data_IF_043291565449
#
_entry.id   IF_043291565449
#
_cell.length_a   1.000
_cell.length_b   1.000
_cell.length_c   1.000
_cell.angle_alpha   90.00
_cell.angle_beta   90.00
_cell.angle_gamma   90.00
#
_symmetry.space_group_name_H-M   'P 1'
#
loop_
_entity.id
_entity.type
_entity.pdbx_description
1 polymer ?
#
# COMPACT_ATOMS: atom_id res chain seq x y z
N UNK A 1 -3.61 -16.79 17.69
CA UNK A 1 -3.70 -16.01 16.61
C UNK A 1 -2.58 -15.95 15.44
N UNK A 2 -3.16 -15.86 14.29
CA UNK A 2 -2.41 -15.78 12.86
C UNK A 2 -1.60 -14.73 12.94
N UNK A 3 -0.13 -15.08 12.49
CA UNK A 3 0.97 -13.78 12.13
C UNK A 3 1.30 -14.32 10.76
N UNK A 4 2.25 -12.96 10.26
CA UNK A 4 2.49 -12.97 8.85
C UNK A 4 4.05 -12.71 8.79
N UNK A 5 4.44 -14.07 8.14
CA UNK A 5 6.03 -13.77 8.32
C UNK A 5 6.40 -13.81 6.55
N UNK A 6 7.06 -12.52 6.67
CA UNK A 6 7.97 -12.28 5.36
C UNK A 6 9.24 -12.86 5.30
N UNK A 7 9.79 -14.00 4.35
CA UNK A 7 10.78 -14.14 4.06
C UNK A 7 11.55 -14.36 3.05
N UNK A 8 12.77 -14.15 2.69
CA UNK A 8 13.48 -14.50 1.73
C UNK A 8 14.65 -15.48 1.48
N UNK A 9 14.81 -16.41 0.82
CA UNK A 9 16.06 -17.34 0.86
C UNK A 9 15.99 -18.02 2.46
N UNK A 10 14.98 -18.25 2.70
CA UNK A 10 14.81 -19.06 3.83
C UNK A 10 14.98 -17.93 5.01
N UNK A 11 15.50 -16.98 4.77
CA UNK A 11 15.68 -15.52 5.82
C UNK A 11 14.32 -15.15 6.12
N UNK A 12 14.07 -14.67 7.90
CA UNK A 12 13.41 -14.01 8.68
C UNK A 12 13.46 -12.26 7.61
N UNK A 13 12.26 -11.95 7.56
CA UNK A 13 13.32 -10.25 6.99
C UNK A 13 11.90 -9.55 7.75
N UNK A 14 11.13 -9.79 8.19
CA UNK A 14 9.54 -9.26 8.85
C UNK A 14 8.67 -10.11 9.42
N UNK A 15 7.78 -9.86 10.85
CA UNK A 15 6.77 -10.28 10.96
C UNK A 15 6.15 -9.41 11.75
N UNK A 16 4.80 -9.59 11.02
CA UNK A 16 3.65 -8.78 11.46
C UNK A 16 2.60 -9.59 12.07
N UNK A 17 2.20 -9.20 13.41
CA UNK A 17 1.60 -9.83 14.39
C UNK A 17 0.45 -8.36 14.54
N UNK A 18 -0.88 -9.13 13.75
CA UNK A 18 -2.23 -8.79 14.04
C UNK A 18 -2.70 -8.46 15.75
N UNK A 19 -3.10 -7.41 16.21
CA UNK A 19 -3.91 -7.04 17.39
C UNK A 19 -5.20 -6.89 17.17
N UNK A 20 -6.15 -8.10 16.93
CA UNK A 20 -7.29 -8.02 16.57
C UNK A 20 -8.30 -7.48 17.83
N UNK A 21 -8.41 -5.90 17.50
CA UNK A 21 -10.19 -5.27 18.21
C UNK A 21 -11.34 -5.80 18.09
N UNK A 22 -12.28 -5.41 19.06
CA UNK A 22 -13.85 -5.40 18.59
C UNK A 22 -13.76 -4.80 17.24
N UNK A 23 -13.29 -3.79 17.19
CA UNK A 23 -13.65 -2.09 15.75
C UNK A 23 -12.49 -1.57 15.32
N UNK A 24 -11.49 -2.33 15.91
CA UNK A 24 -9.63 -1.63 15.20
C UNK A 24 -9.08 -2.89 15.24
N UNK A 25 -7.82 -2.43 14.71
CA UNK A 25 -6.60 -3.31 14.39
C UNK A 25 -5.24 -2.47 14.96
N UNK A 26 -4.42 -3.00 15.72
CA UNK A 26 -3.56 -2.60 15.88
C UNK A 26 -1.93 -3.38 14.73
N UNK A 27 -0.99 -3.33 14.73
CA UNK A 27 -0.08 -3.89 13.87
C UNK A 27 1.12 -4.11 14.56
N UNK A 28 1.84 -4.85 15.48
CA UNK A 28 3.39 -5.04 15.88
C UNK A 28 4.25 -5.53 14.42
N UNK A 29 5.10 -4.86 14.28
CA UNK A 29 6.25 -5.05 12.73
C UNK A 29 7.40 -5.37 13.75
N UNK A 30 7.67 -6.56 12.98
CA UNK A 30 9.39 -7.41 13.83
C UNK A 30 10.12 -6.91 12.93
N UNK A 31 11.05 -6.21 12.54
CA UNK A 31 12.36 -6.11 11.37
C UNK A 31 13.26 -6.72 11.91
N UNK A 32 13.77 -7.80 11.19
CA UNK A 32 15.22 -8.74 11.72
C UNK A 32 16.55 -8.08 10.82
N UNK A 33 16.26 -7.51 9.54
CA UNK A 33 17.47 -6.73 9.37
C UNK A 33 17.38 -5.08 9.60
N UNK A 34 19.07 -4.81 10.16
CA UNK A 34 19.11 -3.64 10.45
C UNK A 34 18.32 -2.49 9.16
N UNK A 35 17.64 -1.42 9.65
CA UNK A 35 17.10 -0.78 8.47
C UNK A 35 16.99 0.64 8.59
N UNK A 36 16.68 1.82 7.67
CA UNK A 36 16.21 2.78 7.92
C UNK A 36 14.72 2.99 8.23
N UNK A 37 14.18 3.93 9.17
CA UNK A 37 13.18 4.17 9.23
C UNK A 37 12.64 5.61 8.96
N UNK A 38 11.76 5.50 7.80
CA UNK A 38 11.08 6.78 7.43
C UNK A 38 9.70 6.73 7.81
N UNK A 39 9.49 8.31 7.79
CA UNK A 39 7.64 8.42 7.98
C UNK A 39 7.88 10.16 6.56
N UNK A 40 6.89 9.76 6.47
CA UNK A 40 6.92 10.63 4.93
C UNK A 40 5.19 11.05 5.09
N UNK A 41 5.37 12.31 5.45
CA UNK A 41 4.30 13.03 5.31
C UNK A 41 4.24 14.03 4.31
N UNK A 42 2.98 14.70 4.11
CA UNK A 42 3.07 16.28 2.81
C UNK A 42 4.01 16.77 3.38
N UNK A 43 4.17 17.32 4.62
CA UNK A 43 4.68 18.28 5.65
C UNK A 43 6.48 17.89 5.38
N UNK A 44 6.93 16.52 5.17
CA UNK A 44 8.26 16.29 4.68
C UNK A 44 8.53 14.84 4.98
N UNK A 45 9.53 14.61 5.74
CA UNK A 45 10.33 13.38 5.78
C UNK A 45 10.84 13.16 6.81
N UNK A 46 10.62 12.67 7.64
CA UNK A 46 11.44 12.22 8.91
C UNK A 46 11.72 10.78 8.56
N UNK A 47 13.39 11.09 9.42
CA UNK A 47 14.06 9.80 9.20
C UNK A 47 14.38 8.97 10.54
N UNK A 48 14.89 7.95 10.76
CA UNK A 48 15.35 7.54 12.25
C UNK A 48 15.92 6.32 11.83
N UNK A 49 16.78 5.09 12.28
CA UNK A 49 17.43 4.17 12.21
C UNK A 49 15.97 2.81 13.03
N UNK A 50 16.26 1.54 12.36
CA UNK A 50 15.88 0.33 13.29
C UNK A 50 16.83 -0.39 13.54
N UNK A 51 17.31 -1.17 14.71
CA UNK A 51 18.17 -1.96 14.91
C UNK A 51 17.38 -3.42 14.78
N UNK A 52 18.02 -4.19 14.35
CA UNK A 52 17.92 -5.34 14.37
C UNK A 52 17.40 -6.35 15.68
N UNK A 53 15.34 -6.54 15.98
CA UNK A 53 15.24 -6.86 17.44
C UNK A 53 14.41 -5.79 17.64
N UNK A 54 14.49 -4.80 17.38
CA UNK A 54 13.30 -3.71 17.75
C UNK A 54 12.02 -3.72 16.97
N UNK A 55 10.56 -3.26 17.36
CA UNK A 55 9.61 -3.50 17.23
C UNK A 55 8.75 -2.07 16.99
N UNK A 56 8.54 -2.36 15.48
CA UNK A 56 7.45 -1.19 15.39
C UNK A 56 6.00 -1.46 15.14
N UNK A 57 5.33 -0.20 15.67
CA UNK A 57 3.86 -1.09 16.61
C UNK A 57 3.16 0.50 15.77
N UNK A 58 1.96 0.20 15.29
CA UNK A 58 1.13 0.61 14.51
C UNK A 58 -0.11 0.73 15.53
N UNK A 59 -0.86 1.83 16.60
CA UNK A 59 -1.89 1.87 17.19
C UNK A 59 -2.74 3.24 16.14
N UNK A 60 -3.87 2.64 16.37
CA UNK A 60 -5.34 2.97 16.30
C UNK A 60 -5.48 4.08 17.31
N UNK A 61 -6.19 5.02 17.28
CA UNK A 61 -6.86 6.13 18.39
C UNK A 61 -7.54 5.04 19.45
N UNK A 62 -7.82 5.86 20.02
CA UNK A 62 -8.12 5.32 21.51
C UNK A 62 -7.59 6.27 22.74
N UNK A 63 -9.37 6.56 23.48
CA UNK A 63 -9.30 7.28 24.69
C UNK A 63 -8.48 8.73 24.29
N UNK A 64 -9.30 9.35 23.68
CA UNK A 64 -8.89 10.55 22.86
C UNK A 64 -6.73 11.36 23.20
N UNK A 65 -6.61 9.74 22.58
CA UNK A 65 -5.36 9.73 21.96
C UNK A 65 -5.41 9.89 20.22
N UNK A 66 -4.68 10.21 19.78
CA UNK A 66 -4.36 10.10 18.21
C UNK A 66 -3.90 8.80 17.88
N UNK A 67 -3.80 8.28 16.45
CA UNK A 67 -3.33 6.96 15.68
C UNK A 67 -1.61 7.67 16.01
N UNK A 68 -1.04 6.28 15.75
CA UNK A 68 0.68 6.81 15.50
C UNK A 68 1.47 5.69 15.61
N UNK A 69 2.27 5.52 15.10
CA UNK A 69 3.48 4.79 14.78
C UNK A 69 4.41 4.89 16.00
N UNK A 70 5.17 3.58 16.53
CA UNK A 70 6.58 4.21 17.54
C UNK A 70 7.28 3.22 17.10
N UNK A 71 8.28 3.24 17.83
CA UNK A 71 9.97 2.08 17.90
C UNK A 71 9.84 1.74 19.23
N UNK A 72 9.46 0.79 19.80
CA UNK A 72 9.54 -0.51 21.30
C UNK A 72 11.35 -0.69 21.10
N UNK A 73 12.00 0.27 21.87
CA UNK A 73 13.33 -0.59 21.66
C UNK A 73 13.65 -1.68 22.36
N UNK A 74 15.08 -2.15 22.07
CA UNK A 74 14.90 -3.83 23.20
C UNK A 74 15.16 -3.28 24.74
N UNK A 75 15.29 -2.48 25.51
CA UNK A 75 14.96 -2.47 26.55
C UNK A 75 13.70 -1.98 27.31
N UNK A 76 12.77 -1.72 26.24
CA UNK A 76 11.37 -1.64 26.24
C UNK A 76 10.92 -0.46 26.01
N UNK A 77 11.61 0.72 26.04
CA UNK A 77 11.72 2.48 25.82
C UNK A 77 10.69 2.63 24.88
N UNK A 78 10.21 3.55 24.55
CA UNK A 78 9.78 3.99 23.15
C UNK A 78 10.40 5.45 23.00
N UNK A 79 10.68 5.41 21.34
CA UNK A 79 11.24 6.41 20.82
C UNK A 79 10.30 6.27 19.46
N UNK A 80 10.72 7.27 18.65
CA UNK A 80 10.25 7.89 17.68
C UNK A 80 8.65 7.60 17.25
N UNK A 81 7.93 8.69 18.04
CA UNK A 81 6.88 8.93 17.87
C UNK A 81 6.17 9.87 15.88
N UNK A 82 5.46 8.85 15.47
CA UNK A 82 4.68 9.38 14.16
C UNK A 82 3.61 9.76 14.52
N UNK A 83 2.68 11.06 14.39
CA UNK A 83 0.94 10.92 15.10
C UNK A 83 0.56 11.42 13.68
N UNK A 84 1.08 11.50 12.81
CA UNK A 84 0.53 11.70 11.11
C UNK A 84 0.03 10.43 10.27
N UNK A 85 -0.51 9.61 11.45
CA UNK A 85 -1.19 8.58 10.75
C UNK A 85 -2.31 9.07 11.06
N UNK A 86 -3.46 7.87 10.66
CA UNK A 86 -4.93 7.71 10.87
C UNK A 86 -5.39 6.27 10.85
N UNK A 87 -6.44 6.28 11.98
CA UNK A 87 -7.18 4.97 12.00
C UNK A 87 -7.50 3.78 10.72
N UNK A 88 -6.69 2.77 11.35
CA UNK A 88 -6.87 1.90 10.23
C UNK A 88 -8.16 1.16 10.20
N UNK A 89 -9.16 1.87 9.70
CA UNK A 89 -10.85 1.73 9.48
C UNK A 89 -11.25 -0.06 8.93
N UNK A 90 -12.01 -0.63 9.40
CA UNK A 90 -12.31 -1.52 8.87
C UNK A 90 -13.56 -1.78 7.95
N UNK A 91 -13.98 -0.26 7.27
CA UNK A 91 -14.98 -0.42 6.29
C UNK A 91 -14.22 0.11 5.08
N UNK A 92 -13.24 0.47 4.81
CA UNK A 92 -12.49 0.44 3.93
C UNK A 92 -12.70 -0.47 2.51
N UNK A 93 -13.14 0.12 1.08
CA UNK A 93 -13.68 -0.52 0.27
C UNK A 93 -12.45 -0.32 -0.46
N UNK A 94 -11.61 0.59 -0.37
CA UNK A 94 -10.33 0.52 -1.34
C UNK A 94 -8.76 -0.11 -0.11
N UNK A 95 -8.08 -0.85 -0.42
CA UNK A 95 -6.92 -0.80 0.58
C UNK A 95 -5.94 -0.08 1.07
N UNK A 96 -5.76 0.07 2.06
CA UNK A 96 -5.26 0.91 2.72
C UNK A 96 -3.93 0.64 3.14
N UNK A 97 -2.72 1.90 2.92
CA UNK A 97 -1.45 1.53 2.62
C UNK A 97 -1.06 1.60 4.18
N UNK A 98 -0.29 0.42 4.52
CA UNK A 98 1.27 0.62 6.08
C UNK A 98 2.05 1.23 5.95
N UNK A 99 2.91 0.28 4.85
CA UNK A 99 4.23 0.83 5.10
C UNK A 99 4.95 0.03 3.59
N UNK A 100 5.57 0.65 3.29
CA UNK A 100 6.64 -0.18 2.12
C UNK A 100 8.16 -0.44 2.62
N UNK A 101 8.71 -1.55 2.63
CA UNK A 101 9.88 -1.81 3.11
C UNK A 101 10.67 -2.42 1.10
N UNK A 102 12.21 -1.63 1.48
CA UNK A 102 12.73 -2.28 0.63
C UNK A 102 14.48 -2.87 1.06
N UNK A 103 14.59 -3.80 0.31
CA UNK A 103 15.84 -5.25 0.81
C UNK A 103 16.88 -4.80 0.49
N UNK A 104 17.79 -3.99 1.11
CA UNK A 104 18.87 -4.63 -0.05
C UNK A 104 20.05 -5.82 0.96
N UNK A 105 19.46 -6.24 2.18
CA UNK A 105 20.32 -7.11 3.17
C UNK A 105 19.02 -8.11 3.84
N UNK A 106 19.30 -9.72 4.21
CA UNK A 106 18.65 -9.88 4.44
C UNK A 106 19.29 -10.55 5.62
N UNK A 107 19.55 -9.68 6.48
CA UNK A 107 20.26 -10.11 7.64
C UNK A 107 20.69 -11.42 7.89
N UNK A 108 20.82 -11.76 9.30
CA UNK A 108 21.18 -13.34 9.77
C UNK A 108 20.17 -14.40 10.14
N UNK A 109 19.20 -13.58 10.95
CA UNK A 109 18.13 -14.64 11.03
C UNK A 109 17.75 -15.31 9.98
N UNK A 110 18.05 -16.55 10.51
CA UNK A 110 16.99 -17.90 9.62
C UNK A 110 15.36 -18.13 9.95
N UNK A 111 14.75 -18.40 9.13
CA UNK A 111 13.31 -18.30 9.50
C UNK A 111 13.08 -19.84 10.07
N UNK A 112 12.19 -19.74 11.21
CA UNK A 112 11.51 -21.19 11.43
C UNK A 112 10.31 -21.30 11.48
N UNK A 113 10.11 -21.99 10.71
CA UNK A 113 8.35 -22.41 10.19
C UNK A 113 7.59 -22.62 11.57
N UNK A 114 6.56 -22.00 12.17
CA UNK A 114 5.92 -21.91 12.88
C UNK A 114 3.95 -22.50 12.57
N UNK A 115 3.32 -23.31 13.43
CA UNK A 115 2.09 -23.48 13.18
C UNK A 115 1.17 -22.07 13.17
N UNK A 116 1.47 -21.13 13.82
CA UNK A 116 0.86 -19.80 13.46
C UNK A 116 1.18 -18.79 12.52
N UNK A 117 2.19 -18.90 11.88
CA UNK A 117 2.59 -18.05 10.49
C UNK A 117 2.19 -18.73 9.71
N UNK A 118 1.38 -17.56 8.49
CA UNK A 118 1.41 -17.30 7.21
C UNK A 118 2.80 -17.14 6.40
N UNK A 119 3.37 -17.88 6.08
CA UNK A 119 4.63 -17.12 5.11
C UNK A 119 3.73 -16.65 3.62
N UNK A 120 4.70 -15.25 3.44
CA UNK A 120 4.92 -15.06 2.27
C UNK A 120 6.63 -14.91 1.90
N UNK A 121 7.14 -15.75 1.05
CA UNK A 121 8.43 -15.98 0.51
C UNK A 121 7.81 -15.34 -0.74
N UNK A 122 8.85 -13.95 -0.27
CA UNK A 122 9.37 -12.86 -1.52
C UNK A 122 10.08 -13.56 -2.72
N UNK A 123 10.33 -14.84 -2.99
CA UNK A 123 11.15 -15.66 -4.21
C UNK A 123 10.34 -16.85 -4.15
N UNK A 124 9.96 -17.20 -5.38
CA UNK A 124 9.66 -18.94 -5.93
C UNK A 124 10.54 -18.94 -6.76
N UNK A 125 11.34 -20.16 -7.15
CA UNK A 125 12.49 -20.50 -8.08
C UNK A 125 12.59 -20.21 -9.48
N UNK A 126 11.74 -19.52 -9.97
CA UNK A 126 11.39 -18.49 -11.37
C UNK A 126 11.35 -16.73 -11.39
N UNK A 127 11.52 -16.23 -10.08
CA UNK A 127 10.91 -14.87 -10.36
C UNK A 127 12.39 -14.29 -9.74
N UNK A 128 12.60 -13.04 -10.42
CA UNK A 128 13.41 -12.75 -10.18
C UNK A 128 13.66 -11.58 -8.97
N UNK A 129 14.93 -11.56 -8.65
CA UNK A 129 15.28 -10.94 -6.89
C UNK A 129 14.48 -10.08 -6.27
N UNK A 130 13.36 -10.23 -5.55
CA UNK A 130 12.55 -9.35 -5.01
C UNK A 130 12.69 -8.94 -3.99
N UNK A 131 13.01 -7.36 -3.89
CA UNK A 131 14.12 -6.67 -2.70
C UNK A 131 12.62 -5.59 -2.96
N UNK A 132 11.31 -5.44 -2.66
CA UNK A 132 10.38 -4.21 -2.59
C UNK A 132 9.04 -5.28 -1.98
N UNK A 133 8.89 -4.80 -0.76
CA UNK A 133 7.42 -5.66 -0.21
C UNK A 133 7.25 -4.07 0.43
N UNK A 134 5.45 -4.21 0.26
CA UNK A 134 4.37 -3.56 0.44
C UNK A 134 3.01 -4.07 1.33
N UNK A 135 2.52 -3.17 2.32
CA UNK A 135 1.65 -4.11 3.30
C UNK A 135 0.76 -3.08 3.26
N UNK A 136 -0.56 -3.45 2.10
CA UNK A 136 -2.06 -3.00 2.63
C UNK A 136 -2.93 -3.93 3.42
N UNK A 137 -4.00 -2.98 4.25
CA UNK A 137 -5.24 -3.68 4.83
C UNK A 137 -6.47 -3.11 3.96
N UNK A 138 -6.81 -4.14 4.13
CA UNK A 138 -8.35 -3.97 3.25
C UNK A 138 -9.46 -4.72 4.06
N UNK A 139 -10.54 -4.84 4.14
CA UNK A 139 -12.26 -4.64 4.56
C UNK A 139 -12.11 -6.62 4.08
N UNK A 140 -12.71 -7.56 4.62
CA UNK A 140 -13.12 -9.27 4.23
C UNK A 140 -14.23 -9.25 3.22
N UNK A 141 -14.62 -7.77 2.59
CA UNK A 141 -15.57 -7.68 1.71
C UNK A 141 -14.65 -7.16 0.64
N UNK A 142 -13.43 -7.10 0.29
CA UNK A 142 -12.80 -7.19 -0.47
C UNK A 142 -12.14 -7.82 -1.75
N UNK A 143 -13.11 -7.78 -2.85
CA UNK A 143 -13.20 -9.18 -3.82
C UNK A 143 -11.80 -9.58 -4.20
N UNK A 144 -11.17 -8.73 -4.36
CA UNK A 144 -9.41 -8.99 -5.13
C UNK A 144 -9.73 -8.93 -6.54
N UNK A 145 -10.35 -9.50 -7.19
CA UNK A 145 -10.58 -9.65 -8.45
C UNK A 145 -11.13 -8.06 -9.38
N UNK A 146 -9.84 -8.14 -10.08
CA UNK A 146 -10.24 -6.64 -11.29
C UNK A 146 -11.28 -6.30 -12.16
N UNK A 147 -11.81 -7.88 -12.48
CA UNK A 147 -12.89 -8.24 -13.10
C UNK A 147 -15.04 -7.60 -12.33
N UNK A 148 -14.52 -7.77 -10.90
CA UNK A 148 -15.62 -7.84 -9.88
C UNK A 148 -15.23 -6.77 -8.83
N UNK A 149 -14.32 -6.06 -9.14
CA UNK A 149 -13.83 -4.83 -8.62
C UNK A 149 -15.23 -3.77 -9.44
N UNK A 150 -16.02 -2.84 -7.91
CA UNK A 150 -16.56 -1.75 -8.94
C UNK A 150 -15.60 -0.74 -9.72
N UNK A 151 -14.25 -0.43 -9.14
CA UNK A 151 -13.06 0.61 -9.19
C UNK A 151 -11.92 -0.07 -9.80
N UNK A 152 -12.06 -0.26 -11.13
CA UNK A 152 -10.59 -1.01 -12.09
C UNK A 152 -9.53 -0.09 -11.85
N UNK A 153 -10.02 1.24 -12.46
CA UNK A 153 -8.54 1.58 -12.70
C UNK A 153 -8.20 2.37 -11.18
N UNK A 154 -9.36 2.29 -9.79
CA UNK A 154 -7.96 2.60 -8.56
C UNK A 154 -7.52 1.07 -8.24
N UNK A 155 -7.89 0.30 -8.44
CA UNK A 155 -7.53 -0.99 -8.48
C UNK A 155 -5.70 -1.49 -8.94
N UNK A 156 -6.34 -0.98 -10.63
CA UNK A 156 -4.55 -0.52 -10.86
C UNK A 156 -3.72 0.11 -10.49
N UNK A 157 -4.40 1.23 -10.56
CA UNK A 157 -3.33 2.51 -9.73
C UNK A 157 -2.64 1.54 -8.36
N UNK A 158 -3.23 1.15 -7.61
CA UNK A 158 -2.88 0.49 -6.39
C UNK A 158 -2.16 -0.84 -6.60
N UNK A 159 -2.24 -1.21 -7.72
CA UNK A 159 -1.35 -3.00 -8.10
C UNK A 159 0.16 -2.88 -9.15
N UNK A 160 0.13 -1.70 -9.66
CA UNK A 160 0.67 -1.11 -10.80
C UNK A 160 2.04 -0.08 -9.81
N UNK A 161 1.63 0.48 -9.34
CA UNK A 161 2.56 1.83 -9.09
C UNK A 161 2.44 1.86 -7.05
N UNK A 162 3.98 2.10 -6.66
CA UNK A 162 4.03 1.95 -5.30
C UNK A 162 3.44 2.91 -4.63
N UNK A 163 3.41 2.97 -3.28
CA UNK A 163 2.87 3.88 -2.05
C UNK A 163 3.20 4.88 -2.28
N UNK A 164 4.32 5.25 -2.39
CA UNK A 164 5.13 6.67 -2.46
C UNK A 164 4.86 7.44 -3.58
N UNK A 165 4.70 7.09 -4.54
CA UNK A 165 4.32 7.21 -6.01
C UNK A 165 2.62 8.22 -5.53
N UNK A 166 1.95 7.18 -4.87
CA UNK A 166 0.36 7.91 -5.29
C UNK A 166 0.30 8.77 -3.83
N UNK A 167 1.48 9.05 -2.92
CA UNK A 167 0.90 9.87 -2.15
C UNK A 167 1.96 10.65 -2.17
N UNK A 168 2.47 11.10 -3.12
CA UNK A 168 3.33 12.11 -3.20
C UNK A 168 3.18 12.79 -4.59
N UNK A 169 3.98 13.85 -4.69
CA UNK A 169 3.73 14.68 -6.06
C UNK A 169 4.03 13.98 -7.11
N UNK A 170 3.86 12.42 -7.26
CA UNK A 170 4.49 11.71 -8.34
C UNK A 170 6.04 12.08 -8.33
N UNK A 171 7.06 11.70 -7.89
CA UNK A 171 8.11 11.17 -7.28
C UNK A 171 8.60 10.50 -8.18
N UNK A 172 9.81 10.65 -9.07
CA UNK A 172 9.94 10.58 -10.52
C UNK A 172 10.48 9.23 -10.32
N UNK A 173 9.11 9.03 -11.96
CA UNK A 173 8.95 7.87 -12.27
C UNK A 173 9.83 6.45 -12.34
N UNK A 174 9.59 5.61 -11.46
CA UNK A 174 10.81 4.69 -11.11
C UNK A 174 10.87 4.35 -12.29
N UNK A 175 11.97 3.97 -13.16
CA UNK A 175 12.38 3.18 -14.14
C UNK A 175 11.43 2.10 -14.16
N UNK A 176 12.21 0.88 -13.31
CA UNK A 176 11.04 -0.26 -13.16
C UNK A 176 9.62 -0.26 -13.42
N UNK A 177 8.79 0.60 -12.81
CA UNK A 177 7.65 0.96 -12.96
C UNK A 177 7.25 1.18 -15.01
N UNK A 178 8.03 1.55 -15.66
CA UNK A 178 8.42 1.64 -16.98
C UNK A 178 8.50 0.59 -17.64
N UNK A 179 9.56 -0.52 -16.84
CA UNK A 179 9.95 -1.82 -16.96
C UNK A 179 8.44 -2.70 -16.98
N UNK A 180 7.80 -2.68 -16.21
CA UNK A 180 6.21 -3.79 -15.96
C UNK A 180 5.06 -3.25 -16.49
N UNK A 181 5.26 -2.40 -16.87
CA UNK A 181 3.91 -1.60 -18.17
C UNK A 181 4.05 -1.83 -19.35
N UNK A 182 5.60 -1.97 -19.87
CA UNK A 182 5.81 -2.79 -21.07
C UNK A 182 6.02 -4.27 -21.11
N UNK A 183 6.67 -4.92 -19.94
CA UNK A 183 7.06 -6.73 -20.19
C UNK A 183 5.52 -7.49 -19.32
N UNK A 184 4.56 -6.71 -18.63
CA UNK A 184 3.65 -7.62 -17.54
C UNK A 184 4.34 -7.53 -16.32
N UNK A 185 3.73 -7.24 -15.48
CA UNK A 185 4.20 -6.76 -13.77
C UNK A 185 5.25 -8.12 -13.33
N UNK A 186 6.04 -7.48 -13.25
CA UNK A 186 7.28 -8.24 -12.02
C UNK A 186 6.48 -7.56 -10.32
N UNK A 187 5.40 -8.08 -10.54
CA UNK A 187 4.62 -7.21 -9.21
C UNK A 187 3.50 -8.12 -8.80
N UNK A 188 3.58 -9.02 -7.86
CA UNK A 188 3.07 -10.30 -7.26
C UNK A 188 2.67 -9.60 -5.82
N UNK A 189 1.00 -10.17 -6.38
CA UNK A 189 -0.19 -9.63 -5.14
C UNK A 189 -0.49 -10.61 -4.13
N UNK A 190 -0.15 -10.87 -2.93
CA UNK A 190 -1.12 -12.04 -2.08
C UNK A 190 -2.08 -11.72 -1.06
N UNK A 191 -2.97 -11.90 -1.48
CA UNK A 191 -4.10 -11.65 0.05
C UNK A 191 -4.80 -13.10 0.94
N UNK A 192 -3.83 -12.50 2.39
CA UNK A 192 -4.22 -13.14 3.25
C UNK A 192 -4.88 -12.73 4.27
N UNK A 193 -5.99 -13.40 4.61
CA UNK A 193 -7.25 -13.14 5.47
C UNK A 193 -7.28 -13.37 7.11
N UNK A 194 -7.24 -12.58 7.87
CA UNK A 194 -6.76 -12.60 9.52
C UNK A 194 -7.95 -12.21 9.84
N UNK A 195 -9.10 -12.76 10.37
CA UNK A 195 -10.14 -12.04 10.89
C UNK A 195 -11.27 -11.24 9.76
N UNK A 196 -11.14 -9.94 10.10
CA UNK A 196 -12.02 -9.33 9.05
C UNK A 196 -11.01 -8.40 8.53
N UNK A 197 -9.96 -8.55 8.29
CA UNK A 197 -8.83 -7.79 7.26
C UNK A 197 -8.72 -9.05 6.68
N UNK A 198 -8.18 -8.60 5.22
CA UNK A 198 -7.27 -9.31 4.32
C UNK A 198 -6.26 -8.24 4.06
N UNK A 199 -4.70 -8.54 4.13
CA UNK A 199 -3.47 -7.77 4.00
C UNK A 199 -3.48 -8.14 2.81
N UNK A 200 -3.09 -7.44 1.77
CA UNK A 200 -2.90 -7.36 0.77
C UNK A 200 -1.39 -7.27 0.82
N UNK A 201 -0.35 -7.91 0.11
CA UNK A 201 1.06 -7.97 0.23
C UNK A 201 1.48 -7.98 -1.44
N UNK A 202 2.02 -6.60 -1.78
CA UNK A 202 2.82 -6.05 -2.63
C UNK A 202 3.97 -5.98 -2.54
N UNK A 203 4.66 -7.19 -3.73
CA UNK A 203 5.71 -7.32 -3.77
C UNK A 203 6.43 -7.43 -5.08
N UNK A 204 7.88 -6.69 -5.50
CA UNK A 204 8.14 -6.07 -6.43
C UNK A 204 9.32 -5.73 -6.78
N UNK A 205 10.38 -6.01 -7.49
CA UNK A 205 11.34 -5.18 -8.14
C UNK A 205 11.82 -3.58 -8.43
N UNK A 206 12.54 -3.00 -7.27
CA UNK A 206 12.69 -1.91 -7.24
C UNK A 206 14.66 -1.35 -8.00
N UNK A 207 14.77 -1.07 -8.84
CA UNK A 207 16.39 -0.78 -8.83
C UNK A 207 16.69 0.36 -8.07
N UNK A 208 17.91 0.20 -7.79
CA UNK A 208 19.14 0.87 -7.20
C UNK A 208 18.33 1.03 -5.52
N UNK A 209 18.26 -0.01 -5.39
CA UNK A 209 18.11 -0.56 -3.99
C UNK A 209 19.61 -0.48 -3.43
N UNK A 210 19.69 0.47 -2.32
CA UNK A 210 21.63 0.27 -1.57
C UNK A 210 20.97 0.02 -0.35
N UNK A 211 19.92 0.45 0.24
CA UNK A 211 20.16 -0.12 1.56
C UNK A 211 18.40 -0.36 2.02
N UNK A 212 18.29 -0.76 2.84
CA UNK A 212 17.09 -1.72 3.57
C UNK A 212 16.56 0.00 4.35
N UNK A 213 15.08 -0.22 3.77
CA UNK A 213 14.26 0.71 4.38
C UNK A 213 13.08 0.41 4.92
N UNK A 214 12.69 0.79 5.83
CA UNK A 214 11.06 0.81 5.82
C UNK A 214 10.04 1.99 5.96
N UNK A 215 9.39 2.20 5.34
CA UNK A 215 8.77 3.22 4.87
C UNK A 215 7.33 3.76 5.42
N UNK A 216 6.92 4.15 6.36
CA UNK A 216 5.68 4.82 6.90
C UNK A 216 4.86 5.97 6.34
N UNK A 217 3.59 6.45 5.97
CA UNK A 217 3.00 7.44 5.52
C UNK A 217 1.86 8.03 6.25
N UNK A 218 2.19 8.99 6.19
CA UNK A 218 0.57 9.67 6.49
C UNK A 218 -0.14 9.43 5.08
N UNK A 219 -1.42 8.63 5.73
CA UNK A 219 -2.39 8.02 4.83
C UNK A 219 -3.70 8.65 4.81
N UNK A 220 -4.10 10.10 5.31
CA UNK A 220 -4.88 10.67 5.67
C UNK A 220 -5.66 10.73 4.70
N UNK A 221 -5.15 11.33 3.56
CA UNK A 221 -5.77 11.60 2.11
C UNK A 221 -5.77 10.92 1.02
N UNK A 222 -4.99 9.32 1.22
CA UNK A 222 -4.30 8.22 0.27
C UNK A 222 -5.94 8.01 -0.40
N UNK A 223 -6.90 7.53 0.16
CA UNK A 223 -8.22 7.76 -0.92
C UNK A 223 -8.41 8.93 -1.95
N UNK A 224 -8.38 9.77 -1.14
CA UNK A 224 -8.87 11.42 -2.11
C UNK A 224 -7.27 11.42 -2.86
N UNK A 225 -6.02 10.90 -2.86
CA UNK A 225 -5.49 11.25 -3.83
C UNK A 225 -5.28 9.98 -5.28
N UNK A 226 -5.89 8.56 -4.50
CA UNK A 226 -5.92 7.82 -5.56
C UNK A 226 -6.75 7.91 -6.40
N UNK A 227 -8.11 8.33 -5.67
CA UNK A 227 -9.44 8.67 -6.74
C UNK A 227 -9.55 9.68 -7.47
N UNK A 228 -8.45 10.83 -7.32
CA UNK A 228 -8.49 12.04 -8.07
C UNK A 228 -6.79 12.02 -8.84
N UNK A 229 -6.79 10.91 -8.85
CA UNK A 229 -5.31 10.87 -9.76
C UNK A 229 -5.24 11.15 -11.00
N UNK A 230 -4.92 12.11 -11.80
CA UNK A 230 -4.38 12.83 -13.38
C UNK A 230 -3.85 11.68 -14.10
N UNK A 231 -5.12 11.27 -15.23
CA UNK A 231 -4.88 10.00 -15.71
C UNK A 231 -5.17 9.96 -17.28
N UNK A 232 -4.51 9.50 -18.01
CA UNK A 232 -4.84 9.34 -19.66
C UNK A 232 -4.80 7.98 -20.34
N UNK A 233 -5.37 7.51 -20.61
CA UNK A 233 -5.64 6.21 -21.36
C UNK A 233 -4.93 6.42 -22.68
N UNK A 234 -3.83 5.84 -23.16
CA UNK A 234 -3.22 5.75 -24.51
C UNK A 234 -4.23 3.94 -25.47
N UNK A 235 -4.97 4.07 -26.45
CA UNK A 235 -5.76 2.97 -27.10
C UNK A 235 -4.92 3.19 -28.61
N UNK A 236 -4.39 2.42 -29.51
CA UNK A 236 -3.97 2.66 -30.42
C UNK A 236 -3.41 3.83 -30.87
N UNK A 237 -2.67 4.17 -30.35
CA UNK A 237 -1.66 5.34 -30.25
C UNK A 237 -2.75 6.84 -30.11
N UNK A 238 -4.18 6.74 -30.08
CA UNK A 238 -4.71 7.95 -29.21
C UNK A 238 -5.15 8.03 -27.92
N UNK A 239 -4.57 9.18 -27.23
CA UNK A 239 -4.57 9.29 -25.97
C UNK A 239 -6.08 9.98 -25.37
N UNK A 240 -6.96 9.57 -24.67
CA UNK A 240 -7.74 9.99 -23.85
C UNK A 240 -7.43 11.86 -23.32
N UNK A 241 -8.43 12.18 -22.93
CA UNK A 241 -8.37 13.53 -22.29
C UNK A 241 -7.85 13.29 -20.46
N UNK A 242 -6.96 14.38 -20.08
CA UNK A 242 -6.56 13.58 -18.65
C UNK A 242 -7.91 14.21 -18.33
N UNK A 243 -7.80 13.38 -17.10
CA UNK A 243 -8.95 13.23 -16.19
C UNK A 243 -8.59 12.29 -14.90
N UNK A 244 -9.40 12.92 -13.45
CA UNK A 244 -8.88 11.84 -12.44
C UNK A 244 -9.40 10.21 -13.08
N UNK A 245 -8.94 9.70 -11.96
CA UNK A 245 -9.36 7.85 -12.21
C UNK A 245 -10.47 7.82 -12.16
N UNK A 246 -11.02 8.60 -11.13
CA UNK A 246 -12.80 7.85 -10.83
C UNK A 246 -13.80 8.09 -11.64
N UNK A 247 -13.00 8.84 -12.74
CA UNK A 247 -14.54 9.23 -13.83
C UNK A 247 -13.97 7.85 -15.16
N UNK A 248 -13.12 7.64 -15.11
CA UNK A 248 -12.74 6.35 -15.98
C UNK A 248 -13.75 5.18 -15.59
N UNK A 249 -13.53 4.94 -13.94
CA UNK A 249 -14.53 4.08 -13.14
C UNK A 249 -16.02 4.36 -13.36
N UNK A 250 -16.28 5.23 -13.37
CA UNK A 250 -17.44 6.10 -12.92
C UNK A 250 -18.54 5.91 -14.29
N UNK A 251 -17.68 6.64 -15.64
CA UNK A 251 -18.33 5.73 -17.13
C UNK A 251 -18.19 4.38 -17.13
N UNK A 252 -17.79 3.82 -16.46
CA UNK A 252 -17.99 1.71 -17.52
C UNK A 252 -18.60 1.42 -16.20
N UNK A 253 -19.30 2.06 -15.42
CA UNK A 253 -19.85 1.04 -13.67
C UNK A 253 -21.45 1.21 -14.68
N UNK A 254 -21.69 1.84 -15.31
CA UNK A 254 -23.46 1.78 -15.71
C UNK A 254 -23.46 0.49 -16.61
N UNK A 255 -22.44 0.05 -17.35
CA UNK A 255 -21.63 -0.72 -18.35
C UNK A 255 -21.75 -2.37 -17.56
N UNK A 256 -20.99 -2.32 -16.35
CA UNK A 256 -20.71 -3.50 -15.25
C UNK A 256 -21.77 -4.38 -14.47
N UNK A 257 -22.85 -3.28 -14.01
CA UNK A 257 -22.88 -3.57 -12.52
C UNK A 257 -25.09 -3.33 -12.74
N UNK A 258 -25.70 -4.09 -14.23
CA UNK A 258 -27.16 -3.92 -14.16
C UNK A 258 -27.35 -2.31 -13.42
N UNK A 259 -26.93 -0.79 -13.46
CA UNK A 259 -26.45 0.08 -12.61
C UNK A 259 -27.72 0.63 -11.36
N UNK A 260 -27.83 0.07 -10.30
CA UNK A 260 -28.96 1.18 -9.52
C UNK A 260 -27.91 2.46 -9.65
N UNK A 261 -28.71 3.66 -10.19
CA UNK A 261 -28.47 4.94 -10.18
C UNK A 261 -28.26 5.60 -8.69
N UNK A 262 -28.78 5.19 -8.05
CA UNK A 262 -28.49 5.30 -6.54
C UNK A 262 -26.92 5.35 -6.25
N UNK A 263 -26.59 4.22 -6.09
CA UNK A 263 -25.30 3.66 -5.96
C UNK A 263 -24.09 4.92 -6.86
N UNK A 264 -24.52 4.75 -8.20
CA UNK A 264 -23.97 5.61 -9.17
C UNK A 264 -23.84 7.25 -8.42
N UNK A 265 -25.01 7.73 -7.65
CA UNK A 265 -24.83 9.23 -7.59
C UNK A 265 -24.09 9.23 -6.21
N UNK A 266 -24.03 8.44 -5.43
CA UNK A 266 -24.30 8.24 -4.23
C UNK A 266 -21.82 8.56 -4.64
N UNK A 267 -21.68 7.78 -5.42
CA UNK A 267 -20.38 7.80 -5.64
C UNK A 267 -19.63 8.89 -6.16
N UNK A 268 -20.13 9.35 -7.50
CA UNK A 268 -20.02 10.36 -7.94
C UNK A 268 -19.98 11.94 -6.87
N UNK A 269 -20.69 11.77 -6.14
CA UNK A 269 -20.56 12.95 -5.05
C UNK A 269 -19.37 12.55 -4.08
N UNK A 270 -19.18 11.59 -3.55
CA UNK A 270 -17.76 11.26 -3.10
C UNK A 270 -16.28 11.12 -3.38
N UNK A 271 -16.56 10.72 -4.71
CA UNK A 271 -15.47 11.66 -5.41
C UNK A 271 -15.40 12.97 -5.86
N UNK A 272 -16.37 13.66 -6.44
CA UNK A 272 -16.62 15.53 -6.03
C UNK A 272 -15.81 15.82 -5.11
N UNK A 273 -16.36 15.04 -3.95
CA UNK A 273 -15.39 16.21 -2.43
C UNK A 273 -14.21 15.56 -2.62
N UNK A 274 -13.77 14.38 -2.59
CA UNK A 274 -12.20 14.46 -2.66
C UNK A 274 -11.20 15.20 -3.40
N UNK A 275 -12.05 15.43 -5.05
CA UNK A 275 -11.49 16.10 -5.76
C UNK A 275 -11.48 17.73 -5.31
N UNK A 276 -12.59 18.45 -4.71
CA UNK A 276 -12.56 19.77 -3.76
C UNK A 276 -11.46 19.38 -3.08
N UNK A 277 -11.48 18.38 -2.27
CA UNK A 277 -10.49 18.48 -1.02
C UNK A 277 -9.33 18.87 -1.38
N UNK A 278 -8.42 17.87 -2.41
CA UNK A 278 -7.35 17.88 -3.25
C UNK A 278 -6.90 19.67 -4.08
N UNK A 279 -8.13 19.64 -4.76
CA UNK A 279 -7.42 21.04 -5.33
C UNK A 279 -7.05 22.17 -4.32
N UNK A 280 -7.90 22.04 -3.03
CA UNK A 280 -7.62 22.90 -2.20
C UNK A 280 -6.36 22.79 -1.45
N UNK A 281 -5.72 21.55 -1.20
CA UNK A 281 -4.74 21.44 -0.48
C UNK A 281 -3.38 21.61 -1.69
N UNK A 282 -4.28 22.02 -3.03
CA UNK A 282 -2.93 22.91 -3.76
C UNK A 282 -1.56 21.60 -4.23
N UNK A 283 -1.73 20.44 -4.23
CA UNK A 283 -1.15 19.06 -4.77
C UNK A 283 -1.14 19.07 -6.27
N UNK A 284 0.50 19.20 -6.23
CA UNK A 284 1.03 19.56 -7.64
C UNK A 284 1.45 17.12 -8.27
N UNK A 285 0.32 17.16 -9.64
CA UNK A 285 0.42 15.39 -9.42
C UNK A 285 0.63 15.45 -10.70
N UNK A 286 2.13 14.72 -11.35
CA UNK A 286 2.02 14.03 -12.50
C UNK A 286 0.99 13.43 -13.14
N UNK A 287 0.66 13.02 -14.57
CA UNK A 287 -0.02 12.63 -14.88
C UNK A 287 0.26 11.08 -15.42
N UNK A 288 -0.43 10.43 -14.91
CA UNK A 288 -0.44 9.32 -15.43
C UNK A 288 -0.86 8.54 -16.46
N UNK A 289 -0.02 8.04 -17.64
CA UNK A 289 -0.27 7.08 -18.81
C UNK A 289 -0.43 6.03 -18.60
N UNK A 290 -1.84 4.98 -18.75
CA UNK A 290 -1.99 3.97 -18.97
C UNK A 290 -2.09 3.07 -20.63
N UNK A 291 -1.10 2.30 -20.94
CA UNK A 291 -1.23 1.89 -22.24
C UNK A 291 -2.08 0.66 -22.16
N UNK A 292 -3.55 0.57 -22.91
CA UNK A 292 -4.08 -0.44 -23.21
C UNK A 292 -3.77 -1.33 -24.47
N UNK A 293 -3.30 -2.42 -24.06
CA UNK A 293 -2.62 -2.89 -25.44
C UNK A 293 -3.76 -4.12 -25.14
N UNK A 294 -4.83 -4.46 -25.94
CA UNK A 294 -5.50 -5.44 -26.50
C UNK A 294 -5.17 -7.06 -26.33
N UNK A 295 -5.14 -7.44 -25.32
CA UNK A 295 -4.69 -9.54 -25.22
C UNK A 295 -6.08 -9.52 -24.87
#
# INVERSE_FOLDING_TARGET
MKKLAVTKHGKDILRIIPIIKANSIELKIKIFPQCNLNFLSYLGKKTDSISSGEEITYHNSRDNKNPKVHVKTKDGKYRCLFEEVVDIEIDNIIPFPIFKMNIADLGTKIYKEKKENRQIELEENSTPDINTFELYLVNDKYEGDPSKTIFRCLDLLRSVFPIDYLISDGADYIETFKYNLSRGPICLMTGIKIGKYIFLCKHYIENNIKENTISFYENKYYFDLIVTTPMCIELDGKLSAVMPAYLFDLDEFPFQNEADMYILDKWRKIFGDSENKIKDLKFKRKTILIQRTWE
#
